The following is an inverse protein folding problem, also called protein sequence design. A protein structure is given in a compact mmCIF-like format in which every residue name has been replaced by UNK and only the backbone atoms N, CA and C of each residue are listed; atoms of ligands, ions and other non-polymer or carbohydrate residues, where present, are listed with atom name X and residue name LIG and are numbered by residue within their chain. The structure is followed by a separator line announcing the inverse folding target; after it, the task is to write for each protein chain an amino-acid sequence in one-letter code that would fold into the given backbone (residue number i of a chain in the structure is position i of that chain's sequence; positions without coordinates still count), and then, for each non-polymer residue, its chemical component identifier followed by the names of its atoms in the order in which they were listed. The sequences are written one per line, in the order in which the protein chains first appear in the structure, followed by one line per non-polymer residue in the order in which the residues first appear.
data_IF_911809888743
#
_entry.id   IF_911809888743
#
_cell.length_a   1.000
_cell.length_b   1.000
_cell.length_c   1.000
_cell.angle_alpha   90.00
_cell.angle_beta   90.00
_cell.angle_gamma   90.00
#
_symmetry.space_group_name_H-M   'P 1'
#
loop_
_entity.id
_entity.type
_entity.pdbx_description
1 polymer ?
#
# COMPACT_ATOMS: atom_id res chain seq x y z
N UNK A 1 -10.49 43.48 -14.08
CA UNK A 1 -9.24 42.78 -14.29
C UNK A 1 -9.63 42.04 -12.59
N UNK A 2 -10.02 40.34 -13.01
CA UNK A 2 -9.95 39.57 -12.02
C UNK A 2 -8.98 38.16 -12.16
N UNK A 3 -8.01 38.27 -11.48
CA UNK A 3 -6.75 37.71 -11.33
C UNK A 3 -6.95 36.39 -10.64
N UNK A 4 -7.86 35.43 -10.98
CA UNK A 4 -7.92 34.24 -10.00
C UNK A 4 -7.26 32.94 -10.26
N UNK A 5 -6.47 33.22 -9.23
CA UNK A 5 -5.40 31.96 -8.60
C UNK A 5 -5.92 31.09 -8.30
N UNK A 6 -5.79 29.88 -9.69
CA UNK A 6 -6.35 28.50 -8.78
C UNK A 6 -4.90 28.12 -8.61
N UNK A 7 -5.08 27.40 -7.37
CA UNK A 7 -3.90 26.39 -6.36
C UNK A 7 -5.09 25.34 -6.13
N UNK A 8 -4.69 24.59 -6.96
CA UNK A 8 -5.47 22.50 -6.32
C UNK A 8 -4.68 21.69 -6.04
N UNK A 9 -4.98 21.23 -4.48
CA UNK A 9 -4.01 20.49 -3.76
C UNK A 9 -5.34 19.31 -3.52
N UNK A 10 -5.04 18.20 -4.08
CA UNK A 10 -5.84 16.47 -3.85
C UNK A 10 -5.04 15.90 -2.98
N UNK A 11 -6.16 15.89 -2.13
CA UNK A 11 -5.88 14.31 -1.14
C UNK A 11 -6.18 13.12 -1.83
N UNK A 12 -4.41 12.02 -1.52
CA UNK A 12 -4.90 11.45 -1.69
C UNK A 12 -4.73 9.95 -0.40
N UNK A 13 -6.28 9.81 -0.91
CA UNK A 13 -6.26 8.03 0.31
C UNK A 13 -6.53 7.38 -0.58
N UNK A 14 -5.61 5.93 -0.75
CA UNK A 14 -6.22 4.68 -1.71
C UNK A 14 -6.31 5.19 -3.34
N UNK A 15 -5.17 4.78 -4.11
CA UNK A 15 -4.60 5.28 -5.37
C UNK A 15 -5.76 4.36 -5.80
N UNK A 16 -6.68 4.87 -6.96
CA UNK A 16 -7.11 4.83 -7.70
C UNK A 16 -7.61 6.15 -8.36
N UNK A 17 -6.91 6.73 -9.17
CA UNK A 17 -7.78 7.49 -10.23
C UNK A 17 -8.03 7.43 -11.45
N UNK A 18 -9.68 7.03 -11.41
CA UNK A 18 -10.33 6.84 -12.08
C UNK A 18 -11.46 8.00 -12.83
N UNK A 19 -11.74 8.62 -13.23
CA UNK A 19 -13.00 9.77 -14.04
C UNK A 19 -12.88 10.48 -12.57
N UNK A 20 -11.97 12.28 -12.67
CA UNK A 20 -12.11 13.43 -13.02
C UNK A 20 -13.88 14.00 -13.44
N UNK A 21 -14.59 14.11 -12.51
CA UNK A 21 -15.77 14.92 -13.14
C UNK A 21 -15.87 16.10 -12.10
N UNK A 22 -15.78 17.40 -12.45
CA UNK A 22 -15.45 18.55 -11.54
C UNK A 22 -17.19 18.50 -11.01
N UNK A 23 -17.57 18.58 -9.74
CA UNK A 23 -18.63 18.69 -9.01
C UNK A 23 -18.70 19.63 -7.99
N UNK A 24 -19.19 21.00 -8.50
CA UNK A 24 -19.56 21.34 -6.82
C UNK A 24 -20.19 21.09 -6.02
N UNK A 25 -19.83 20.62 -4.88
CA UNK A 25 -20.63 20.67 -3.59
C UNK A 25 -20.95 21.80 -2.21
N UNK A 26 -21.51 21.93 -2.37
CA UNK A 26 -22.04 23.32 -1.58
C UNK A 26 -22.55 22.81 0.01
N UNK A 27 -22.20 21.72 0.88
CA UNK A 27 -22.31 21.29 1.42
C UNK A 27 -21.15 20.59 2.37
N UNK A 28 -20.14 21.13 2.31
CA UNK A 28 -18.76 21.01 2.79
C UNK A 28 -18.20 21.83 3.85
N UNK A 29 -17.78 22.02 4.66
CA UNK A 29 -16.63 23.05 5.33
C UNK A 29 -15.84 23.58 4.88
N UNK A 30 -15.45 24.84 4.57
CA UNK A 30 -14.28 25.49 3.86
C UNK A 30 -13.03 24.85 4.18
N UNK A 31 -12.07 24.38 3.88
CA UNK A 31 -10.87 23.85 4.09
C UNK A 31 -10.34 25.03 4.98
N UNK A 32 -9.11 24.62 5.80
CA UNK A 32 -8.51 25.89 6.44
C UNK A 32 -7.04 25.46 6.37
N UNK A 33 -6.57 26.99 5.98
CA UNK A 33 -5.44 26.97 5.29
C UNK A 33 -4.12 26.62 6.76
N UNK A 34 -4.88 26.93 8.01
CA UNK A 34 -3.98 26.39 9.26
C UNK A 34 -4.03 24.65 9.45
N UNK A 35 -5.10 24.24 9.03
CA UNK A 35 -5.59 22.79 9.29
C UNK A 35 -4.42 22.41 8.15
N UNK A 36 -4.06 22.68 6.98
CA UNK A 36 -2.89 22.37 5.96
C UNK A 36 -1.77 22.49 6.54
N UNK A 37 -1.33 23.70 6.90
CA UNK A 37 -0.13 24.03 7.48
C UNK A 37 0.07 22.92 8.66
N UNK A 38 -0.49 22.72 9.57
CA UNK A 38 -0.16 21.67 10.61
C UNK A 38 -0.30 20.10 10.03
N UNK A 39 -0.74 19.96 9.12
CA UNK A 39 -0.85 18.34 8.85
C UNK A 39 0.14 18.38 7.93
N UNK A 40 1.22 19.71 7.23
CA UNK A 40 2.69 19.46 6.28
C UNK A 40 3.39 19.58 7.67
N UNK A 41 3.36 19.89 8.93
CA UNK A 41 4.36 20.46 10.11
C UNK A 41 4.38 18.77 9.87
N UNK A 42 3.43 18.68 10.81
CA UNK A 42 3.63 17.30 11.58
C UNK A 42 4.28 16.35 10.65
N UNK A 43 3.84 15.89 9.24
CA UNK A 43 4.32 15.22 7.92
C UNK A 43 5.94 15.55 7.98
N UNK A 44 6.09 16.34 8.23
CA UNK A 44 7.73 17.30 7.91
C UNK A 44 8.65 16.51 8.70
N UNK A 45 7.95 16.60 9.99
CA UNK A 45 8.92 15.98 11.77
C UNK A 45 8.80 14.52 11.39
N UNK A 46 7.27 13.71 11.29
CA UNK A 46 7.60 12.12 11.04
C UNK A 46 8.26 11.72 10.10
N UNK A 47 8.71 12.65 8.69
CA UNK A 47 9.74 12.31 7.67
C UNK A 47 10.71 12.52 7.94
N UNK A 48 11.64 13.29 9.08
CA UNK A 48 12.94 13.75 9.18
C UNK A 48 13.39 12.24 9.19
N UNK A 49 14.41 11.98 8.34
CA UNK A 49 15.10 10.89 8.52
C UNK A 49 15.04 9.68 7.54
N UNK A 50 14.01 10.21 6.74
CA UNK A 50 13.32 9.36 5.91
C UNK A 50 13.95 9.47 4.34
N UNK A 51 14.40 8.40 3.63
CA UNK A 51 15.31 8.25 2.27
C UNK A 51 14.02 7.81 1.69
N UNK A 52 13.46 8.98 0.08
CA UNK A 52 12.42 8.27 -0.11
C UNK A 52 13.33 7.98 -1.56
N UNK A 53 12.52 7.01 -1.89
CA UNK A 53 13.37 6.71 -3.48
C UNK A 53 12.25 6.20 -4.75
N UNK A 54 12.21 6.37 -5.73
CA UNK A 54 11.27 5.90 -6.64
C UNK A 54 12.20 5.37 -7.79
N UNK A 55 11.35 3.93 -8.28
CA UNK A 55 12.02 3.32 -8.96
C UNK A 55 11.51 1.48 -9.02
N UNK A 56 12.05 0.84 -9.34
CA UNK A 56 11.89 -1.02 -9.45
C UNK A 56 11.99 -1.59 -8.06
N UNK A 57 11.37 -2.02 -7.68
CA UNK A 57 11.32 -2.13 -5.73
C UNK A 57 12.20 -3.04 -5.70
N UNK A 58 12.60 -4.36 -6.95
CA UNK A 58 13.83 -5.03 -6.54
C UNK A 58 15.38 -4.34 -6.48
N UNK A 59 15.22 -2.98 -7.10
CA UNK A 59 16.75 -2.50 -6.84
C UNK A 59 16.39 -1.84 -5.45
N UNK A 60 15.63 -1.43 -5.30
CA UNK A 60 15.55 -0.80 -4.12
C UNK A 60 15.86 -1.75 -2.89
N UNK A 61 15.08 -2.92 -3.00
CA UNK A 61 15.49 -3.98 -2.26
C UNK A 61 17.00 -4.17 -1.59
N UNK A 62 17.42 -4.83 -3.27
CA UNK A 62 18.74 -5.43 -3.05
C UNK A 62 19.85 -4.12 -2.78
N UNK A 63 19.59 -2.83 -2.88
CA UNK A 63 20.58 -1.69 -2.42
C UNK A 63 20.42 -1.60 -0.72
N UNK A 64 19.27 -1.80 -0.12
CA UNK A 64 19.41 -1.71 1.27
C UNK A 64 19.27 -3.14 2.06
N UNK A 65 19.48 -4.48 1.01
CA UNK A 65 19.45 -5.64 2.10
C UNK A 65 20.94 -6.19 2.85
N UNK A 66 20.84 -5.79 4.10
CA UNK A 66 21.87 -6.23 5.04
C UNK A 66 21.48 -7.03 6.08
N UNK A 67 21.98 -7.07 7.16
CA UNK A 67 21.72 -8.59 8.07
C UNK A 67 20.90 -7.71 9.57
N UNK A 68 21.41 -6.17 9.94
CA UNK A 68 20.35 -5.86 10.56
C UNK A 68 18.93 -4.73 9.90
N UNK A 69 18.82 -4.93 8.00
CA UNK A 69 17.39 -4.50 7.62
C UNK A 69 16.13 -4.81 7.91
N UNK A 70 15.68 -4.55 8.41
CA UNK A 70 13.99 -4.66 8.12
C UNK A 70 12.99 -4.24 7.19
N UNK A 71 12.58 -5.14 6.14
CA UNK A 71 11.38 -4.79 5.25
C UNK A 71 10.46 -4.93 5.38
N UNK A 72 9.25 -3.45 5.25
CA UNK A 72 7.78 -4.38 5.27
C UNK A 72 7.51 -4.14 3.42
N UNK A 73 6.74 -4.85 3.28
CA UNK A 73 6.07 -5.59 2.10
C UNK A 73 4.42 -5.22 1.48
N UNK A 74 4.07 -4.59 0.66
CA UNK A 74 2.99 -4.20 0.82
C UNK A 74 2.39 -4.12 -0.85
N UNK A 75 2.50 -5.31 -2.01
CA UNK A 75 2.41 -5.41 -2.89
C UNK A 75 0.91 -5.25 -3.23
N UNK A 76 0.40 -4.75 -4.31
CA UNK A 76 -0.65 -4.78 -4.59
C UNK A 76 -1.29 -6.09 -4.47
N UNK A 77 -2.70 -6.03 -3.89
CA UNK A 77 -3.45 -7.65 -3.28
C UNK A 77 -3.87 -8.35 -4.85
N UNK A 78 -3.59 -9.39 -4.82
CA UNK A 78 -3.68 -10.45 -5.79
C UNK A 78 -5.19 -10.69 -6.22
N UNK A 79 -5.68 -10.79 -7.59
CA UNK A 79 -7.10 -10.55 -8.02
C UNK A 79 -8.05 -9.16 -7.34
N UNK A 80 -7.31 -8.36 -7.09
CA UNK A 80 -8.36 -7.52 -6.10
C UNK A 80 -8.41 -6.29 -7.40
N UNK A 81 -9.49 -5.32 -7.40
CA UNK A 81 -9.70 -4.51 -8.71
C UNK A 81 -9.12 -3.31 -8.16
N UNK A 82 -8.44 -2.33 -8.52
CA UNK A 82 -7.85 -1.04 -7.50
C UNK A 82 -6.86 -0.94 -8.28
N UNK A 83 -5.72 -1.38 -8.08
CA UNK A 83 -4.47 -0.80 -8.32
C UNK A 83 -4.77 -1.04 -10.37
N UNK A 84 -4.31 0.49 -10.88
CA UNK A 84 -4.23 0.89 -11.98
C UNK A 84 -2.95 0.54 -12.92
N UNK A 85 -1.98 -0.59 -12.29
CA UNK A 85 -1.29 -1.05 -13.01
C UNK A 85 -0.92 -2.76 -12.44
N UNK A 86 -0.64 -3.26 -13.96
CA UNK A 86 -0.59 -4.88 -13.66
C UNK A 86 0.64 -5.16 -12.87
N UNK A 87 0.49 -5.82 -11.56
CA UNK A 87 1.61 -6.43 -10.93
C UNK A 87 1.58 -7.77 -11.51
N UNK A 88 2.12 -8.36 -12.13
CA UNK A 88 1.74 -9.80 -12.49
C UNK A 88 2.25 -10.45 -12.26
N UNK A 89 1.85 -12.21 -12.09
CA UNK A 89 2.17 -13.09 -11.06
C UNK A 89 3.76 -13.31 -10.98
N UNK A 90 4.38 -13.10 -11.86
CA UNK A 90 5.55 -13.40 -11.89
C UNK A 90 6.64 -12.50 -10.86
N UNK A 91 5.57 -11.03 -10.43
CA UNK A 91 6.49 -10.06 -9.54
C UNK A 91 5.93 -10.74 -8.13
N UNK A 92 4.98 -11.27 -7.83
CA UNK A 92 4.90 -12.13 -6.55
C UNK A 92 6.24 -13.24 -6.48
N UNK A 93 6.29 -14.17 -7.50
CA UNK A 93 7.15 -14.93 -7.43
C UNK A 93 8.33 -14.97 -7.35
N UNK A 94 8.72 -13.57 -8.12
CA UNK A 94 10.28 -12.79 -7.82
C UNK A 94 10.15 -12.32 -6.60
N UNK A 95 8.86 -11.76 -5.79
CA UNK A 95 9.06 -11.53 -4.27
C UNK A 95 9.31 -12.66 -3.45
N UNK A 96 9.31 -13.55 -3.57
CA UNK A 96 9.14 -14.76 -3.09
C UNK A 96 10.60 -15.50 -3.26
N UNK A 97 11.32 -15.32 -3.88
CA UNK A 97 12.65 -15.36 -3.85
C UNK A 97 13.60 -14.45 -3.50
N UNK A 98 13.23 -13.41 -3.84
CA UNK A 98 13.80 -12.21 -3.36
C UNK A 98 13.75 -11.88 -1.33
N UNK A 99 12.57 -12.79 -0.75
CA UNK A 99 12.43 -12.34 0.53
C UNK A 99 13.30 -13.74 0.86
N UNK A 100 13.22 -14.94 0.34
CA UNK A 100 13.70 -16.49 0.74
C UNK A 100 15.68 -16.25 0.96
N UNK A 101 16.12 -15.31 -0.22
CA UNK A 101 17.81 -14.96 -0.32
C UNK A 101 18.06 -13.77 0.31
N UNK A 102 17.11 -12.56 1.40
CA UNK A 102 17.37 -11.67 1.52
C UNK A 102 18.41 -12.25 3.06
N UNK A 103 19.51 -11.20 2.82
CA UNK A 103 19.88 -11.09 3.94
C UNK A 103 19.41 -10.78 5.59
N UNK A 104 18.49 -9.77 5.40
CA UNK A 104 17.32 -9.00 6.23
C UNK A 104 16.53 -9.55 6.80
N UNK A 105 15.55 -9.26 7.53
CA UNK A 105 14.33 -9.42 8.26
C UNK A 105 13.09 -9.26 6.89
N UNK A 106 12.19 -9.38 6.42
CA UNK A 106 11.59 -9.24 5.63
C UNK A 106 9.47 -9.80 5.97
N UNK A 107 8.70 -8.93 6.23
CA UNK A 107 7.39 -9.05 6.65
C UNK A 107 6.58 -8.15 5.60
N UNK A 108 5.71 -9.04 4.69
CA UNK A 108 5.30 -9.16 3.64
C UNK A 108 3.24 -9.43 3.96
N UNK A 109 2.56 -7.71 3.90
CA UNK A 109 1.25 -7.97 4.17
C UNK A 109 0.56 -8.54 2.80
N UNK A 110 -0.48 -9.25 2.70
CA UNK A 110 -1.53 -9.93 1.60
C UNK A 110 -2.66 -10.43 1.77
N UNK A 111 -3.58 -10.82 0.91
CA UNK A 111 -4.65 -11.12 0.92
C UNK A 111 -4.58 -12.69 1.07
N UNK A 112 -5.41 -13.52 1.67
CA UNK A 112 -5.65 -14.67 1.96
C UNK A 112 -6.41 -15.11 0.79
N UNK A 113 -5.37 -15.85 0.13
CA UNK A 113 -5.91 -16.21 -1.73
C UNK A 113 -5.10 -17.55 -1.86
N UNK A 114 -5.49 -18.79 -1.75
CA UNK A 114 -4.69 -19.97 -2.22
C UNK A 114 -3.92 -20.20 -3.22
N UNK A 115 -3.40 -19.32 -4.37
CA UNK A 115 -2.22 -19.20 -4.81
C UNK A 115 -1.29 -18.40 -4.11
N UNK A 116 -1.74 -17.48 -3.25
CA UNK A 116 -0.42 -16.65 -2.21
C UNK A 116 -0.14 -17.71 -1.24
N UNK A 117 -0.76 -18.93 -0.68
CA UNK A 117 -0.39 -19.53 0.04
C UNK A 117 0.15 -20.43 -0.39
N UNK A 118 -0.12 -20.82 -1.56
CA UNK A 118 0.96 -22.46 -2.20
C UNK A 118 2.53 -21.40 -2.38
N UNK A 119 2.39 -20.13 -3.16
CA UNK A 119 3.76 -19.61 -3.39
C UNK A 119 4.74 -19.09 -1.95
N UNK A 120 4.06 -19.22 -0.90
CA UNK A 120 4.73 -18.82 0.41
C UNK A 120 4.48 -19.47 1.42
N UNK A 121 4.17 -21.15 1.04
CA UNK A 121 4.15 -22.41 1.58
C UNK A 121 5.09 -22.70 2.64
N UNK A 122 6.64 -22.16 2.28
CA UNK A 122 7.76 -22.65 3.11
C UNK A 122 8.12 -21.50 3.82
N UNK A 123 7.13 -20.57 4.17
CA UNK A 123 7.41 -19.52 5.22
C UNK A 123 6.54 -19.12 5.91
N UNK A 124 6.74 -18.40 7.33
CA UNK A 124 6.47 -18.46 8.68
C UNK A 124 5.38 -16.98 8.22
N UNK A 125 3.75 -18.07 8.27
CA UNK A 125 3.00 -17.24 7.68
C UNK A 125 1.58 -17.46 8.58
N UNK A 126 1.13 -15.94 9.38
CA UNK A 126 -0.37 -15.85 10.14
C UNK A 126 -1.26 -15.57 9.55
N UNK A 127 -1.87 -16.37 9.56
CA UNK A 127 -3.40 -15.85 9.29
C UNK A 127 -4.50 -14.53 9.97
N UNK A 128 -4.44 -13.57 9.67
CA UNK A 128 -5.41 -12.34 10.33
C UNK A 128 -7.02 -12.02 9.38
N UNK A 129 -7.94 -12.79 10.97
CA UNK A 129 -9.04 -12.71 10.21
C UNK A 129 -9.61 -11.36 10.16
N UNK A 130 -9.95 -10.81 9.47
CA UNK A 130 -10.52 -9.33 9.20
C UNK A 130 -11.87 -9.91 9.09
N UNK A 131 -12.75 -9.57 10.04
CA UNK A 131 -13.89 -9.38 10.58
C UNK A 131 -14.83 -8.39 9.96
N UNK A 132 -15.11 -8.29 8.43
CA UNK A 132 -16.14 -7.31 7.98
C UNK A 132 -17.24 -7.43 8.26
N UNK A 133 -17.47 -7.18 9.02
CA UNK A 133 -19.43 -7.09 9.60
C UNK A 133 -19.56 -5.94 8.79
N UNK A 134 -20.36 -5.75 7.54
CA UNK A 134 -20.65 -5.09 6.77
C UNK A 134 -21.49 -5.66 5.79
N UNK A 135 -22.05 -6.31 5.70
CA UNK A 135 -23.32 -6.26 4.45
C UNK A 135 -23.82 -8.17 4.93
N UNK A 136 -25.34 -8.28 4.56
CA UNK A 136 -26.34 -9.40 5.09
C UNK A 136 -26.79 -10.12 3.92
N UNK A 137 -25.93 -10.32 2.68
CA UNK A 137 -25.64 -10.27 1.62
C UNK A 137 -25.09 -11.87 1.05
N UNK A 138 -25.66 -12.71 1.02
CA UNK A 138 -24.77 -14.20 0.42
C UNK A 138 -23.96 -14.07 -0.23
N UNK A 139 -22.88 -14.85 -0.14
CA UNK A 139 -21.59 -15.53 -1.24
C UNK A 139 -21.09 -14.00 -1.06
N UNK A 140 -20.56 -13.61 -0.06
CA UNK A 140 -19.07 -12.57 -0.03
C UNK A 140 -17.52 -14.20 0.37
N UNK A 141 -16.47 -14.11 -0.34
CA UNK A 141 -15.55 -14.87 0.00
C UNK A 141 -15.07 -14.02 1.40
N UNK A 142 -14.57 -15.07 2.06
CA UNK A 142 -14.01 -14.35 3.55
C UNK A 142 -12.89 -14.01 2.86
N UNK A 143 -12.38 -12.52 3.09
CA UNK A 143 -11.13 -12.22 2.70
C UNK A 143 -10.04 -11.76 3.52
N UNK A 144 -9.93 -12.92 4.30
CA UNK A 144 -8.69 -12.88 5.12
C UNK A 144 -7.17 -12.00 4.29
N UNK A 145 -6.18 -11.69 5.68
CA UNK A 145 -5.02 -11.49 5.26
C UNK A 145 -4.16 -12.27 6.16
N UNK A 146 -3.34 -12.51 4.97
CA UNK A 146 -1.68 -13.24 5.57
C UNK A 146 -0.78 -12.13 6.08
N UNK A 147 0.16 -12.11 6.79
CA UNK A 147 1.38 -11.89 7.34
C UNK A 147 2.51 -12.96 6.96
N UNK A 148 3.55 -12.57 6.03
CA UNK A 148 4.01 -13.46 5.77
C UNK A 148 5.77 -13.15 6.21
N UNK A 149 6.55 -13.95 7.02
CA UNK A 149 7.64 -13.46 7.31
C UNK A 149 8.91 -14.74 7.12
N UNK A 150 10.26 -14.09 6.77
CA UNK A 150 11.24 -15.03 6.65
C UNK A 150 12.11 -15.23 7.86
N UNK A 151 11.32 -15.24 9.11
CA UNK A 151 12.04 -16.11 9.93
C UNK A 151 10.90 -16.54 11.35
#
# INVERSE_FOLDING_TARGET
MAGRNQQTIKRLRGGVVLGQSFGTVTSKSAWSAADIADRLQASLQRLAGVQIETGSWHKCFASYDRPHSFFYLDPPYWQTAGYGGSFEWAQYEKLAETIADAQGKAMLSINDHPDIRALFKDFSTTHLELAYSINRDKTQKTSGELVICNW
#
